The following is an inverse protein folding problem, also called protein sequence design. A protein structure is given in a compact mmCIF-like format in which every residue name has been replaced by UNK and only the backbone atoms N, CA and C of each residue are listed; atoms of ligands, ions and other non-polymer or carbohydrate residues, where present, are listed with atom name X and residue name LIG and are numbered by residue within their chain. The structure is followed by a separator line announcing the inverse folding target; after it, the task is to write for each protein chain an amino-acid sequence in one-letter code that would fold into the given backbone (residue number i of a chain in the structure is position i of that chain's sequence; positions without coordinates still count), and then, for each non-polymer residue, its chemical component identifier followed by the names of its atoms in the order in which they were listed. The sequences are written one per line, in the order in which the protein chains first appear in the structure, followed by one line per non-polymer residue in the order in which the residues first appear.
data_IF_940066704883
#
_entry.id   IF_940066704883
#
_cell.length_a   1.000
_cell.length_b   1.000
_cell.length_c   1.000
_cell.angle_alpha   90.00
_cell.angle_beta   90.00
_cell.angle_gamma   90.00
#
_symmetry.space_group_name_H-M   'P 1'
#
loop_
_entity.id
_entity.type
_entity.pdbx_description
1 polymer ?
#
# COMPACT_ATOMS: atom_id res chain seq x y z
N UNK A 1 -13.35 3.41 7.93
CA UNK A 1 -12.17 3.12 8.26
C UNK A 1 -11.31 4.53 8.84
N UNK A 2 -10.80 4.05 9.75
CA UNK A 2 -9.88 5.39 10.52
C UNK A 2 -8.86 6.03 9.17
N UNK A 3 -8.42 7.26 9.25
CA UNK A 3 -7.66 7.61 8.19
C UNK A 3 -6.15 7.40 8.65
N UNK A 4 -5.44 7.87 8.40
CA UNK A 4 -4.04 7.51 8.75
C UNK A 4 -3.70 9.13 8.82
N UNK A 5 -3.39 9.89 9.95
CA UNK A 5 -2.47 10.83 10.15
C UNK A 5 -0.65 11.27 10.28
N UNK A 6 -0.26 11.55 9.64
CA UNK A 6 1.07 11.76 9.77
C UNK A 6 0.88 12.80 10.99
N UNK A 7 2.21 12.28 11.46
CA UNK A 7 1.98 13.26 12.79
C UNK A 7 3.84 13.69 13.00
N UNK A 8 3.93 14.84 13.08
CA UNK A 8 5.51 15.43 13.46
C UNK A 8 5.46 15.84 15.02
N UNK A 9 5.72 15.37 15.97
CA UNK A 9 5.85 15.57 17.32
C UNK A 9 4.17 15.53 17.89
N UNK A 10 3.58 16.81 18.23
CA UNK A 10 2.25 16.86 18.44
C UNK A 10 1.27 17.63 17.04
N UNK A 11 1.83 17.89 16.23
CA UNK A 11 1.43 18.37 14.63
C UNK A 11 1.00 17.17 13.71
N UNK A 12 -0.41 17.06 13.36
CA UNK A 12 -0.81 16.63 12.31
C UNK A 12 -0.07 17.09 11.01
N UNK A 13 0.74 16.70 10.24
CA UNK A 13 1.39 17.31 9.19
C UNK A 13 0.67 16.64 7.47
N UNK A 14 -0.54 15.59 7.78
CA UNK A 14 -0.65 15.16 6.79
C UNK A 14 -1.74 14.07 7.16
N UNK A 15 -2.95 13.82 6.09
CA UNK A 15 -4.19 12.87 6.25
C UNK A 15 -4.08 12.36 5.36
N UNK A 16 -4.40 10.49 5.22
CA UNK A 16 -4.40 10.22 3.98
C UNK A 16 -6.13 8.79 4.52
N UNK A 17 -6.87 8.52 3.73
CA UNK A 17 -7.90 7.75 4.15
C UNK A 17 -7.59 6.39 3.29
N UNK A 18 -6.58 6.74 2.53
CA UNK A 18 -6.94 5.16 1.66
C UNK A 18 -5.81 5.32 0.68
N UNK A 19 -5.52 4.13 0.19
CA UNK A 19 -4.02 4.09 -0.66
C UNK A 19 -3.38 5.02 -1.57
N UNK A 20 -4.34 5.60 -2.07
CA UNK A 20 -3.91 6.96 -3.21
C UNK A 20 -3.26 8.40 -2.16
N UNK A 21 -4.13 8.74 -1.09
CA UNK A 21 -3.63 9.64 -0.90
C UNK A 21 -2.59 9.40 0.19
N UNK A 22 -2.64 8.05 0.42
CA UNK A 22 -1.11 7.47 1.34
C UNK A 22 -0.01 8.17 0.66
N UNK A 23 0.03 7.44 -1.23
CA UNK A 23 1.24 7.79 -1.90
C UNK A 23 1.38 9.05 -1.89
N UNK A 24 0.33 10.06 -2.08
CA UNK A 24 0.47 11.68 -2.74
C UNK A 24 0.88 12.30 -1.32
N UNK A 25 0.68 11.87 0.16
CA UNK A 25 1.24 12.30 1.42
C UNK A 25 2.51 11.80 1.48
N UNK A 26 3.19 10.40 1.30
CA UNK A 26 4.01 10.17 1.07
C UNK A 26 4.96 11.03 0.31
N UNK A 27 4.62 11.27 -1.18
CA UNK A 27 5.31 12.04 -1.96
C UNK A 27 5.36 13.03 -1.89
N UNK A 28 5.01 14.00 -1.42
CA UNK A 28 4.87 15.21 -0.72
C UNK A 28 5.72 15.31 0.55
N UNK A 29 5.64 14.70 1.66
CA UNK A 29 5.97 14.36 2.79
C UNK A 29 8.34 13.85 2.46
N UNK A 30 8.03 13.24 1.33
CA UNK A 30 9.42 12.49 0.81
C UNK A 30 10.39 14.32 0.61
N UNK A 31 9.60 15.30 0.24
CA UNK A 31 10.62 16.81 -0.13
C UNK A 31 10.67 17.84 0.74
N UNK A 32 9.06 17.50 1.74
CA UNK A 32 9.18 18.53 2.81
C UNK A 32 9.38 18.18 4.06
N UNK A 33 8.94 16.84 4.63
CA UNK A 33 9.70 16.71 5.64
C UNK A 33 9.86 14.62 5.72
N UNK A 34 10.81 14.70 4.84
CA UNK A 34 11.25 13.43 4.93
C UNK A 34 11.55 12.54 6.24
N UNK A 35 12.10 13.21 7.09
CA UNK A 35 12.78 12.61 9.03
C UNK A 35 10.67 12.18 9.58
N UNK A 36 9.87 13.02 9.02
CA UNK A 36 8.78 12.85 9.67
C UNK A 36 8.16 11.60 9.19
N UNK A 37 8.27 11.14 7.72
CA UNK A 37 7.77 10.37 6.98
C UNK A 37 8.83 8.66 7.46
N UNK A 38 10.09 8.73 7.53
CA UNK A 38 10.61 8.22 8.26
C UNK A 38 10.88 7.30 9.23
N UNK A 39 10.42 8.40 10.18
CA UNK A 39 9.78 7.63 11.54
C UNK A 39 8.53 6.64 11.70
N UNK A 40 7.39 7.48 10.64
CA UNK A 40 6.60 6.67 10.65
C UNK A 40 6.34 5.19 10.17
N UNK A 41 7.60 4.79 8.62
CA UNK A 41 8.14 3.83 8.46
C UNK A 41 8.82 3.23 9.19
N UNK A 42 9.66 3.34 9.94
CA UNK A 42 10.81 3.09 10.86
C UNK A 42 9.86 1.98 12.09
N UNK A 43 8.49 3.11 12.75
CA UNK A 43 7.94 2.55 13.78
C UNK A 43 6.72 1.64 13.31
N UNK A 44 6.74 1.48 11.83
CA UNK A 44 6.06 0.11 11.30
C UNK A 44 4.18 0.91 11.54
N UNK A 45 4.38 2.32 11.99
CA UNK A 45 2.99 2.94 11.80
C UNK A 45 1.47 2.82 10.44
N UNK A 46 2.46 2.80 9.26
CA UNK A 46 1.68 3.03 7.82
C UNK A 46 1.61 1.37 7.41
N UNK A 47 2.29 0.23 8.20
CA UNK A 47 2.15 -1.11 7.87
C UNK A 47 0.97 -1.68 8.33
N UNK A 48 1.10 -0.93 10.28
CA UNK A 48 -0.27 -1.73 10.79
C UNK A 48 -1.63 -0.99 10.56
N UNK A 49 -1.51 0.48 9.82
CA UNK A 49 -2.61 1.27 9.07
C UNK A 49 -3.07 0.33 7.96
N UNK A 50 -2.02 -0.27 6.90
CA UNK A 50 -2.61 -0.48 5.83
C UNK A 50 -2.91 -2.23 6.22
N UNK A 51 -2.47 -2.76 7.16
CA UNK A 51 -3.04 -3.64 7.63
C UNK A 51 -4.45 -3.83 8.10
N UNK A 52 -4.75 -2.78 8.88
CA UNK A 52 -6.04 -2.68 9.35
C UNK A 52 -7.20 -1.83 8.45
N UNK A 53 -6.95 -1.36 7.01
CA UNK A 53 -7.71 -1.08 6.04
C UNK A 53 -8.02 -2.37 5.10
N UNK A 54 -7.61 -3.35 5.11
CA UNK A 54 -7.31 -4.31 4.78
C UNK A 54 -6.11 -4.70 3.37
N UNK A 55 -5.45 -3.74 3.25
CA UNK A 55 -4.31 -3.90 2.03
C UNK A 55 -2.93 -4.22 2.52
N UNK A 56 -3.12 -5.41 2.75
CA UNK A 56 -2.42 -6.80 3.41
C UNK A 56 -0.99 -6.83 2.52
N UNK A 57 -1.44 -6.91 1.06
CA UNK A 57 -0.01 -7.13 -0.27
C UNK A 57 1.16 -6.07 0.23
N UNK A 58 0.24 -4.71 0.25
CA UNK A 58 0.99 -3.51 0.10
C UNK A 58 2.07 -3.50 2.05
N UNK A 59 0.86 -3.78 2.76
CA UNK A 59 1.54 -3.73 4.12
C UNK A 59 2.92 -4.77 4.25
N UNK A 60 3.19 -5.95 3.53
CA UNK A 60 3.69 -6.81 3.15
C UNK A 60 5.08 -6.19 2.81
N UNK A 61 4.90 -5.94 1.61
CA UNK A 61 6.04 -4.91 0.62
C UNK A 61 6.59 -3.98 1.70
N UNK A 62 6.30 -3.39 2.28
CA UNK A 62 6.28 -2.07 2.97
C UNK A 62 7.17 -2.65 4.40
N UNK A 63 6.77 -3.59 4.58
CA UNK A 63 7.16 -4.54 6.17
C UNK A 63 9.05 -4.19 6.06
N UNK A 64 9.45 -3.17 7.45
CA UNK A 64 10.85 -3.62 7.27
C UNK A 64 11.22 -2.18 6.39
N UNK A 65 10.39 -1.57 5.79
CA UNK A 65 11.10 -0.58 4.91
C UNK A 65 11.25 0.61 5.72
N UNK A 66 12.62 1.29 5.63
CA UNK A 66 12.23 2.76 6.42
C UNK A 66 13.02 3.62 5.89
N UNK A 67 13.27 3.70 4.83
CA UNK A 67 13.43 4.68 3.78
C UNK A 67 12.54 5.47 3.00
N UNK A 68 12.63 6.76 2.75
CA UNK A 68 10.97 7.69 2.49
C UNK A 68 11.25 7.51 1.16
N UNK A 69 12.56 7.43 0.37
CA UNK A 69 12.18 6.98 -1.42
C UNK A 69 12.10 5.42 -2.01
N UNK A 70 12.60 4.69 -1.06
CA UNK A 70 12.37 3.38 -1.66
C UNK A 70 10.21 2.91 -0.94
N UNK A 71 10.01 3.50 -0.12
CA UNK A 71 8.66 3.35 0.37
C UNK A 71 7.62 3.72 -1.27
N UNK A 72 8.42 4.90 -0.98
CA UNK A 72 7.52 5.87 -2.08
C UNK A 72 7.32 5.01 -3.43
N UNK A 73 8.92 4.34 -3.55
CA UNK A 73 8.72 3.45 -5.06
C UNK A 73 8.09 2.37 -4.98
N UNK A 74 8.11 1.65 -4.01
CA UNK A 74 7.38 0.43 -3.64
C UNK A 74 5.77 0.54 -4.03
N UNK A 75 5.35 1.46 -3.02
CA UNK A 75 3.85 1.88 -3.38
C UNK A 75 3.34 2.37 -4.84
N UNK A 76 4.05 2.94 -5.47
CA UNK A 76 3.84 2.81 -6.67
C UNK A 76 4.42 1.50 -7.93
N UNK A 77 5.22 0.95 -7.35
CA UNK A 77 5.16 -0.39 -8.22
C UNK A 77 4.27 -1.29 -8.05
N UNK A 78 3.65 -0.87 -6.72
CA UNK A 78 2.64 -2.29 -6.35
C UNK A 78 1.20 -1.43 -6.57
N UNK A 79 0.67 -0.37 -6.92
CA UNK A 79 -0.41 0.22 -7.87
C UNK A 79 -0.26 -0.02 -8.77
N UNK A 80 0.74 0.15 -9.74
CA UNK A 80 1.09 -0.20 -10.92
C UNK A 80 0.65 -1.80 -11.39
N UNK A 81 1.43 -2.89 -10.98
CA UNK A 81 0.99 -4.18 -10.91
C UNK A 81 -0.83 -4.76 -10.39
N UNK A 82 -1.01 -3.91 -9.54
CA UNK A 82 -2.65 -3.77 -8.84
C UNK A 82 -3.49 -3.52 -10.18
N UNK A 83 -2.91 -2.62 -10.78
CA UNK A 83 -3.74 -1.85 -11.72
C UNK A 83 -3.83 -3.27 -13.35
N UNK A 84 -2.28 -3.78 -13.29
CA UNK A 84 -1.89 -4.49 -14.75
C UNK A 84 -3.18 -5.73 -14.26
N UNK A 85 -2.79 -6.44 -13.28
CA UNK A 85 -4.08 -7.61 -12.80
C UNK A 85 -5.19 -7.52 -12.87
N UNK A 86 -5.96 -6.01 -12.57
CA UNK A 86 -7.05 -6.00 -12.76
C UNK A 86 -8.02 -6.21 -14.22
N UNK A 87 -6.93 -5.63 -15.33
CA UNK A 87 -7.10 -5.48 -16.46
C UNK A 87 -6.50 -7.04 -17.21
N UNK A 88 -6.45 -8.04 -16.76
CA UNK A 88 -6.33 -9.48 -16.94
C UNK A 88 -7.45 -10.13 -17.18
N UNK A 89 -8.13 -10.31 -18.07
CA UNK A 89 -9.93 -10.89 -18.52
C UNK A 89 -9.76 -12.33 -17.16
N UNK A 90 -10.73 -13.23 -16.21
CA UNK A 90 -10.37 -13.62 -15.38
C UNK A 90 -10.84 -14.86 -16.06
N UNK A 91 -9.80 -15.91 -16.64
CA UNK A 91 -10.37 -16.81 -17.57
C UNK A 91 -10.86 -18.27 -16.39
N UNK A 92 -12.14 -18.08 -16.39
CA UNK A 92 -13.04 -19.25 -15.97
C UNK A 92 -12.31 -20.50 -16.23
N UNK A 93 -11.71 -20.93 -15.42
CA UNK A 93 -11.46 -22.64 -15.12
C UNK A 93 -12.78 -23.01 -14.73
N UNK A 94 -13.32 -23.68 -15.93
CA UNK A 94 -14.40 -24.40 -15.25
C UNK A 94 -13.77 -25.80 -15.29
N UNK A 95 -13.33 -26.73 -14.34
CA UNK A 95 -13.26 -27.78 -14.41
C UNK A 95 -14.22 -28.83 -14.15
N UNK A 96 -14.27 -30.01 -15.11
CA UNK A 96 -14.79 -31.20 -15.28
C UNK A 96 -16.04 -31.42 -15.41
N UNK A 97 -16.37 -32.66 -16.45
CA UNK A 97 -17.05 -33.44 -16.10
C UNK A 97 -16.71 -34.83 -17.11
N UNK A 98 -16.35 -35.78 -16.78
CA UNK A 98 -15.97 -37.19 -17.79
C UNK A 98 -17.21 -37.67 -17.74
N UNK A 99 -17.16 -38.44 -18.80
CA UNK A 99 -17.33 -40.12 -18.78
C UNK A 99 -18.06 -40.54 -20.19
N UNK A 100 -17.31 -41.75 -20.94
CA UNK A 100 -17.56 -42.61 -21.72
C UNK A 100 -18.90 -42.18 -22.68
N UNK A 101 -19.10 -42.79 -23.70
CA UNK A 101 -19.63 -43.89 -24.79
C UNK A 101 -18.97 -44.16 -26.11
N UNK A 102 -18.60 -45.78 -26.32
CA UNK A 102 -18.51 -45.76 -27.51
C UNK A 102 -19.83 -46.39 -28.12
#
# INVERSE_FOLDING_TARGET
MEPFYFKSYDKVIGIAHNVEELEKEMERLTKDDPAALEYHLKEGHIVAWLNYIGEKGLAEILKGVSKPEEALARIKEYKFLKNSTRMLPKTTSRKEKKLHVR
#
